data_IF_537777931260
#
_entry.id   IF_537777931260
#
_cell.length_a   1.000
_cell.length_b   1.000
_cell.length_c   1.000
_cell.angle_alpha   90.00
_cell.angle_beta   90.00
_cell.angle_gamma   90.00
#
_symmetry.space_group_name_H-M   'P 1'
#
loop_
_entity.id
_entity.type
_entity.pdbx_description
1 polymer ?
#
# COMPACT_ATOMS: atom_id res chain seq x y z
N UNK A 1 -6.54 -16.26 -3.60
CA UNK A 1 -5.84 -14.83 -4.02
C UNK A 1 -4.71 -15.02 -4.14
N UNK A 2 -3.55 -14.49 -4.90
CA UNK A 2 -1.92 -14.98 -5.10
C UNK A 2 -1.44 -14.08 -4.54
N UNK A 3 -0.29 -13.78 -4.43
CA UNK A 3 0.81 -12.74 -3.59
C UNK A 3 0.42 -11.35 -4.44
N UNK A 4 0.97 -11.57 -5.70
CA UNK A 4 0.71 -10.17 -6.53
C UNK A 4 -0.27 -9.44 -6.43
N UNK A 5 -1.65 -10.06 -6.13
CA UNK A 5 -2.76 -9.40 -6.05
C UNK A 5 -2.54 -8.43 -4.54
N UNK A 6 -2.43 -8.58 -3.39
CA UNK A 6 -2.10 -8.25 -2.34
C UNK A 6 -0.93 -7.11 -2.91
N UNK A 7 0.04 -7.57 -3.69
CA UNK A 7 0.68 -6.36 -3.98
C UNK A 7 0.59 -5.27 -4.73
N UNK A 8 -0.68 -5.47 -5.84
CA UNK A 8 -0.96 -4.32 -7.19
C UNK A 8 -1.76 -3.81 -6.27
N UNK A 9 -2.89 -4.14 -5.40
CA UNK A 9 -3.58 -3.82 -4.44
C UNK A 9 -2.87 -2.02 -3.68
N UNK A 10 -2.05 -3.03 -2.88
CA UNK A 10 -1.25 -2.07 -1.81
C UNK A 10 -0.36 -0.68 -2.90
N UNK A 11 0.34 -1.20 -4.11
CA UNK A 11 0.67 0.20 -4.75
C UNK A 11 -0.44 0.54 -5.14
N UNK A 12 -1.91 0.06 -5.84
CA UNK A 12 -2.78 1.19 -6.27
C UNK A 12 -3.37 2.02 -5.02
N UNK A 13 -4.02 1.77 -3.65
CA UNK A 13 -4.17 2.11 -2.72
C UNK A 13 -2.93 3.14 -2.51
N UNK A 14 -1.90 3.26 -2.56
CA UNK A 14 -0.34 4.33 -2.37
C UNK A 14 -0.61 5.02 -3.48
N UNK A 15 -1.35 5.15 -4.83
CA UNK A 15 -1.21 6.10 -5.92
C UNK A 15 -2.39 7.00 -6.04
N UNK A 16 -3.68 6.00 -5.60
CA UNK A 16 -5.10 6.83 -5.62
C UNK A 16 -5.64 6.55 -4.87
N UNK A 17 -5.73 5.75 -3.73
CA UNK A 17 -6.22 5.65 -2.25
C UNK A 17 -5.52 7.01 -1.52
N UNK A 18 -7.35 7.01 -0.35
CA UNK A 18 -7.03 8.27 0.83
C UNK A 18 -6.12 7.66 1.85
N UNK A 19 -5.32 6.77 1.23
CA UNK A 19 -4.21 5.98 2.42
C UNK A 19 -2.98 7.37 2.87
N UNK A 20 -2.52 7.10 3.62
CA UNK A 20 -0.94 8.20 4.17
C UNK A 20 -0.33 7.51 4.69
N UNK A 21 -0.57 6.15 5.13
CA UNK A 21 0.94 5.26 5.28
C UNK A 21 0.69 3.60 5.31
N UNK A 22 1.79 3.47 5.72
CA UNK A 22 1.56 1.35 4.63
C UNK A 22 0.66 0.56 6.21
N UNK A 23 0.51 0.83 7.00
CA UNK A 23 -0.32 0.57 8.20
C UNK A 23 -1.88 1.02 7.41
N UNK A 24 -1.71 1.66 7.21
CA UNK A 24 -3.48 2.22 6.27
C UNK A 24 -3.97 1.44 5.57
N UNK A 25 -3.07 1.27 4.26
CA UNK A 25 -2.60 0.09 3.08
C UNK A 25 -2.78 -1.20 3.64
N UNK A 26 -2.34 -1.78 4.79
CA UNK A 26 -2.65 -2.91 5.23
C UNK A 26 -3.97 -3.09 6.01
N UNK A 27 -4.45 -2.08 6.77
CA UNK A 27 -5.85 -2.04 7.42
C UNK A 27 -6.91 -2.37 6.38
N UNK A 28 -7.03 -1.44 5.04
CA UNK A 28 -7.14 -1.30 4.16
C UNK A 28 -7.92 -2.90 3.11
N UNK A 29 -6.51 -3.30 3.30
CA UNK A 29 -6.08 -4.20 2.22
C UNK A 29 -6.75 -5.72 3.36
N UNK A 30 -6.98 -5.91 4.38
CA UNK A 30 -7.55 -6.47 5.31
C UNK A 30 -8.83 -6.38 5.31
N UNK A 31 -9.51 -5.07 5.37
CA UNK A 31 -10.86 -4.93 5.24
C UNK A 31 -11.50 -5.68 3.52
N UNK A 32 -10.59 -5.73 2.96
CA UNK A 32 -11.03 -6.06 1.57
C UNK A 32 -10.82 -7.35 1.01
N UNK A 33 -10.08 -8.20 2.72
CA UNK A 33 -10.08 -9.95 2.60
C UNK A 33 -9.07 -10.26 2.19
N UNK A 34 -7.60 -9.70 2.08
CA UNK A 34 -6.31 -10.35 2.19
C UNK A 34 -5.58 -10.05 3.40
N UNK A 35 -6.11 -11.29 3.91
CA UNK A 35 -6.05 -11.73 5.45
C UNK A 35 -4.11 -11.67 5.77
N UNK A 36 -3.27 -12.28 4.31
CA UNK A 36 -2.14 -12.61 4.53
C UNK A 36 -1.18 -11.43 3.68
N UNK A 37 -1.74 -10.35 3.92
CA UNK A 37 -0.92 -9.26 2.99
C UNK A 37 0.02 -8.66 4.45
N UNK A 38 0.23 -9.27 5.52
CA UNK A 38 1.34 -8.59 6.40
C UNK A 38 2.66 -9.58 6.15
N UNK A 39 2.74 -11.16 5.14
CA UNK A 39 3.79 -11.77 4.80
C UNK A 39 4.60 -10.72 3.80
N UNK A 40 3.67 -10.23 2.52
CA UNK A 40 3.92 -9.75 1.89
C UNK A 40 4.62 -8.29 2.23
N UNK A 41 3.84 -7.57 2.81
CA UNK A 41 4.14 -6.16 3.08
C UNK A 41 5.31 -5.77 4.56
N UNK A 42 5.94 -7.27 4.71
CA UNK A 42 7.03 -7.07 5.55
C UNK A 42 8.50 -6.68 4.93
N UNK A 43 8.38 -6.93 3.60
CA UNK A 43 9.25 -6.62 2.57
C UNK A 43 10.07 -5.20 2.90
N UNK A 44 10.94 -4.98 2.63
CA UNK A 44 11.78 -3.94 3.31
C UNK A 44 11.78 -3.15 1.78
N UNK A 45 12.23 -3.32 1.09
CA UNK A 45 11.77 -2.67 -0.29
C UNK A 45 10.22 -2.45 -0.61
N UNK A 46 9.50 -3.25 -0.57
CA UNK A 46 7.99 -2.73 -1.01
C UNK A 46 7.65 -1.82 -0.04
N UNK A 47 7.73 -1.76 1.32
CA UNK A 47 7.65 -0.73 2.53
C UNK A 47 8.18 0.64 1.77
N UNK A 48 9.35 0.60 1.35
CA UNK A 48 10.19 1.55 0.87
C UNK A 48 9.55 2.33 -0.68
N UNK A 49 8.51 1.41 -1.30
CA UNK A 49 8.23 1.94 -2.54
C UNK A 49 6.87 2.10 -2.45
N UNK A 50 6.03 1.63 -0.98
CA UNK A 50 4.59 2.60 -0.95
C UNK A 50 5.01 3.82 0.05
N UNK A 51 5.83 3.70 0.31
CA UNK A 51 6.00 5.19 1.02
C UNK A 51 6.60 5.93 0.41
N UNK A 52 7.20 6.14 -0.88
CA UNK A 52 7.65 6.98 -1.93
C UNK A 52 6.52 6.99 -2.88
N UNK A 53 5.82 6.11 -3.31
CA UNK A 53 3.94 6.39 -3.89
C UNK A 53 3.19 7.30 -3.11
N UNK A 54 3.31 6.99 -1.93
CA UNK A 54 2.81 7.70 -0.70
C UNK A 54 2.76 9.40 -1.07
N UNK A 55 4.19 9.35 -0.54
CA UNK A 55 4.95 10.44 -0.86
C UNK A 55 4.55 11.70 -1.59
N UNK A 56 4.64 10.77 -2.89
CA UNK A 56 4.52 11.36 -4.21
C UNK A 56 3.32 12.16 -4.91
N UNK A 57 2.00 11.08 -4.44
CA UNK A 57 0.77 11.63 -4.26
C UNK A 57 0.86 12.77 -3.36
N UNK A 58 0.84 13.12 -1.98
CA UNK A 58 0.90 13.70 -0.87
C UNK A 58 1.59 15.15 -1.99
N UNK A 59 2.82 14.89 -2.25
CA UNK A 59 2.95 16.50 -3.14
C UNK A 59 2.53 16.78 -3.85
N UNK A 60 2.22 15.63 -4.80
CA UNK A 60 1.18 16.19 -6.45
C UNK A 60 0.08 16.76 -5.71
N UNK A 61 -0.23 16.54 -4.57
CA UNK A 61 -2.14 16.72 -3.98
C UNK A 61 -1.71 18.28 -3.42
N UNK A 62 -0.17 19.15 -2.99
CA UNK A 62 -0.12 20.22 -2.30
C UNK A 62 0.36 20.75 -3.03
N UNK A 63 1.08 20.73 -3.74
CA UNK A 63 1.89 21.41 -4.69
C UNK A 63 0.88 21.88 -6.05
#
# INVERSE_FOLDING_TARGET
>A
MSETGAVMRALDLARTGSVRSVEDIRRTLKKEGFESVDGHLTSHNLKKQLRAAINERILKEVG
#
